data_IF_661851187581
#
_entry.id   IF_661851187581
#
_cell.length_a   1.000
_cell.length_b   1.000
_cell.length_c   1.000
_cell.angle_alpha   90.00
_cell.angle_beta   90.00
_cell.angle_gamma   90.00
#
_symmetry.space_group_name_H-M   'P 1'
#
loop_
_entity.id
_entity.type
_entity.pdbx_description
1 polymer ?
#
# COMPACT_ATOMS: atom_id res chain seq x y z
N UNK A 1 13.90 -24.32 6.91
CA UNK A 1 12.52 -24.09 7.66
C UNK A 1 12.14 -24.59 8.81
N UNK A 2 11.84 -23.54 10.33
CA UNK A 2 11.88 -24.06 11.27
C UNK A 2 10.48 -24.29 11.80
N UNK A 3 10.28 -25.72 12.72
CA UNK A 3 8.79 -25.92 12.66
C UNK A 3 8.21 -25.06 13.79
N UNK A 4 8.46 -23.95 14.46
CA UNK A 4 7.06 -22.86 14.20
C UNK A 4 7.01 -22.03 13.90
N UNK A 5 7.71 -22.00 12.27
CA UNK A 5 6.71 -20.95 11.50
C UNK A 5 5.97 -22.09 10.49
N UNK A 6 5.75 -23.51 10.96
CA UNK A 6 4.90 -23.46 9.85
C UNK A 6 3.14 -23.75 10.17
N UNK A 7 3.09 -23.98 11.68
CA UNK A 7 1.93 -23.87 12.61
C UNK A 7 1.16 -22.54 12.52
N UNK A 8 1.72 -21.16 11.57
CA UNK A 8 0.71 -20.00 11.33
C UNK A 8 -0.09 -20.55 9.75
N UNK A 9 0.27 -21.21 8.55
CA UNK A 9 -0.15 -22.09 7.58
C UNK A 9 -1.69 -22.35 7.86
N UNK A 10 -1.44 -23.06 8.85
CA UNK A 10 -2.89 -23.42 9.63
C UNK A 10 -3.94 -22.55 10.14
N UNK A 11 -4.05 -21.33 9.91
CA UNK A 11 -4.84 -20.47 10.33
C UNK A 11 -5.93 -20.24 8.64
N UNK A 12 -6.99 -21.21 8.38
CA UNK A 12 -7.56 -20.96 7.00
C UNK A 12 -7.81 -19.49 7.09
N UNK A 13 -8.94 -19.01 7.39
CA UNK A 13 -9.41 -17.86 7.92
C UNK A 13 -8.35 -16.62 7.68
N UNK A 14 -7.19 -16.55 8.36
CA UNK A 14 -6.26 -15.93 8.32
C UNK A 14 -5.12 -15.85 6.54
N UNK A 15 -5.24 -17.10 6.19
CA UNK A 15 -4.76 -17.27 4.36
C UNK A 15 -6.11 -16.92 3.40
N UNK A 16 -7.29 -17.03 3.71
CA UNK A 16 -8.36 -16.54 2.92
C UNK A 16 -7.91 -14.99 2.72
N UNK A 17 -7.61 -14.51 3.83
CA UNK A 17 -7.72 -12.84 4.25
C UNK A 17 -6.92 -12.46 3.02
N UNK A 18 -5.23 -13.00 3.72
CA UNK A 18 -4.02 -13.06 3.42
C UNK A 18 -4.41 -12.82 1.26
N UNK A 19 -4.51 -13.41 0.74
CA UNK A 19 -5.10 -14.00 -0.45
C UNK A 19 -6.26 -13.23 -0.79
N UNK A 20 -7.10 -12.27 -0.35
CA UNK A 20 -8.16 -11.61 -0.56
C UNK A 20 -7.48 -10.31 -0.33
N UNK A 21 -6.60 -10.26 0.41
CA UNK A 21 -5.83 -8.81 0.23
C UNK A 21 -4.57 -8.85 -0.78
N UNK A 22 -3.79 -9.87 -1.28
CA UNK A 22 -3.35 -9.91 -2.65
C UNK A 22 -4.01 -9.26 -3.73
N UNK A 23 -5.33 -10.26 -4.01
CA UNK A 23 -6.09 -10.26 -4.86
C UNK A 23 -6.84 -9.01 -4.92
N UNK A 24 -6.64 -8.11 -4.17
CA UNK A 24 -7.56 -6.51 -3.99
C UNK A 24 -6.11 -5.48 -4.42
N UNK A 25 -4.79 -6.19 -3.30
CA UNK A 25 -3.68 -4.61 -3.75
C UNK A 25 -3.02 -5.06 -4.90
N UNK A 26 -2.89 -6.26 -5.96
CA UNK A 26 -2.19 -6.61 -7.01
C UNK A 26 -0.84 -7.51 -6.67
N UNK A 27 -0.19 -7.67 -7.78
CA UNK A 27 0.97 -8.62 -7.96
C UNK A 27 2.51 -7.82 -7.14
N UNK A 28 1.95 -6.25 -6.59
CA UNK A 28 2.90 -5.95 -5.68
C UNK A 28 3.20 -6.32 -4.56
N UNK A 29 2.15 -6.75 -4.07
CA UNK A 29 2.08 -7.02 -2.66
C UNK A 29 2.80 -8.87 -2.57
N UNK A 30 3.61 -8.85 -2.03
CA UNK A 30 4.10 -10.43 -1.90
C UNK A 30 3.47 -11.01 -0.40
N UNK A 31 3.16 -12.95 -0.17
CA UNK A 31 2.13 -13.34 0.44
C UNK A 31 2.97 -13.15 1.95
N UNK A 32 3.84 -12.94 1.92
CA UNK A 32 4.50 -12.94 3.28
C UNK A 32 4.34 -11.55 4.19
N UNK A 33 4.19 -10.24 3.37
CA UNK A 33 3.64 -9.17 4.09
C UNK A 33 2.81 -9.20 3.64
N UNK A 34 1.80 -9.46 3.10
CA UNK A 34 0.24 -9.12 3.18
C UNK A 34 -0.30 -10.46 4.43
N UNK A 35 0.37 -11.46 4.95
CA UNK A 35 0.19 -12.36 5.88
C UNK A 35 0.70 -11.48 6.97
N UNK A 36 1.58 -10.96 6.98
CA UNK A 36 2.22 -10.43 8.37
C UNK A 36 1.39 -8.93 8.49
N UNK A 37 1.00 -8.21 7.62
CA UNK A 37 0.00 -7.22 7.66
C UNK A 37 -1.64 -7.75 7.94
N UNK A 38 -2.26 -8.93 7.69
CA UNK A 38 -2.94 -9.28 7.83
C UNK A 38 -3.21 -9.97 9.88
N UNK A 39 -2.01 -10.50 10.31
CA UNK A 39 -1.59 -11.16 11.76
C UNK A 39 -1.38 -9.53 12.08
N UNK A 40 -1.09 -8.99 11.90
CA UNK A 40 -0.94 -7.16 12.77
C UNK A 40 -2.50 -6.63 13.23
N UNK A 41 -3.53 -6.78 12.02
CA UNK A 41 -4.95 -6.39 11.68
C UNK A 41 -5.49 -7.14 12.66
N UNK A 42 -5.38 -8.71 12.46
CA UNK A 42 -6.23 -9.91 13.44
C UNK A 42 -6.15 -9.67 14.79
N UNK A 43 -4.43 -9.80 15.38
CA UNK A 43 -3.46 -10.10 16.47
C UNK A 43 -3.25 -9.15 16.86
N UNK A 44 -2.78 -7.77 17.52
CA UNK A 44 -2.26 -6.79 17.52
C UNK A 44 -0.75 -7.28 18.57
N UNK A 45 -0.96 -8.39 19.75
CA UNK A 45 -0.20 -9.14 20.22
C UNK A 45 0.47 -9.88 19.91
N UNK A 46 0.57 -10.28 18.87
CA UNK A 46 1.38 -10.66 17.77
C UNK A 46 2.70 -9.97 17.12
N UNK A 47 2.85 -9.00 17.42
CA UNK A 47 3.77 -8.06 17.08
C UNK A 47 5.42 -8.27 17.28
N UNK A 48 5.24 -9.62 18.11
CA UNK A 48 6.40 -9.67 18.52
C UNK A 48 7.48 -11.03 17.94
N UNK A 49 5.84 -10.87 17.06
CA UNK A 49 6.13 -12.61 15.82
C UNK A 49 6.53 -12.26 15.17
N UNK A 50 5.87 -10.82 14.31
CA UNK A 50 6.32 -10.04 13.07
C UNK A 50 7.33 -9.62 12.94
N UNK A 51 7.42 -9.08 14.21
CA UNK A 51 9.10 -8.26 14.63
C UNK A 51 10.01 -9.48 14.12
N UNK A 52 9.90 -11.26 14.50
CA UNK A 52 10.85 -12.13 14.49
C UNK A 52 11.03 -12.57 13.18
N UNK A 53 9.85 -12.62 12.62
CA UNK A 53 9.99 -12.83 11.02
C UNK A 53 10.51 -11.70 10.12
N UNK A 54 10.59 -10.53 10.47
CA UNK A 54 10.75 -9.20 9.60
C UNK A 54 12.69 -9.44 9.54
N UNK A 55 13.22 -10.04 11.38
CA UNK A 55 14.88 -10.19 11.32
C UNK A 55 15.51 -11.11 10.71
N UNK A 56 14.21 -12.45 10.57
CA UNK A 56 14.91 -13.49 9.13
C UNK A 56 14.54 -13.10 8.22
N UNK A 57 14.07 -11.80 8.00
CA UNK A 57 13.50 -11.86 6.60
C UNK A 57 13.48 -10.53 5.91
N UNK A 58 15.42 -9.55 6.11
CA UNK A 58 15.62 -8.39 6.15
C UNK A 58 14.88 -7.72 4.55
N UNK A 59 14.35 -7.19 4.49
CA UNK A 59 14.07 -6.26 3.62
C UNK A 59 14.52 -5.05 2.76
N UNK A 60 14.17 -4.23 2.66
CA UNK A 60 14.20 -2.81 2.05
C UNK A 60 13.75 -1.89 3.42
N UNK A 61 14.19 -0.69 3.40
CA UNK A 61 13.86 0.38 4.69
C UNK A 61 12.59 -0.17 5.19
N UNK A 62 12.48 -0.27 7.05
CA UNK A 62 11.28 -0.97 7.44
C UNK A 62 9.82 0.63 7.51
N UNK A 63 8.68 0.25 7.16
CA UNK A 63 7.92 1.09 6.90
C UNK A 63 6.88 1.23 5.99
N UNK A 64 6.05 2.01 5.62
CA UNK A 64 5.11 2.38 4.77
C UNK A 64 5.77 3.18 3.34
N UNK A 65 6.17 2.24 2.36
CA UNK A 65 6.62 3.30 1.01
C UNK A 65 5.57 3.38 -0.25
N UNK A 66 5.71 3.98 -0.79
CA UNK A 66 4.68 4.43 -2.35
C UNK A 66 5.59 3.36 -3.06
N UNK A 67 4.40 3.03 -3.63
CA UNK A 67 4.53 2.53 -5.59
C UNK A 67 4.69 4.07 -6.13
N UNK A 68 5.80 3.53 -7.44
CA UNK A 68 6.15 4.86 -8.38
C UNK A 68 4.93 4.63 -9.37
N UNK A 69 4.07 4.93 -9.32
CA UNK A 69 3.10 5.02 -10.30
C UNK A 69 3.20 5.47 -11.67
N UNK A 70 4.14 5.58 -12.47
CA UNK A 70 4.71 5.51 -13.20
C UNK A 70 5.17 4.38 -14.19
N UNK A 71 5.71 3.41 -13.37
CA UNK A 71 6.75 2.37 -13.31
C UNK A 71 5.53 1.39 -13.39
N UNK A 72 4.39 1.12 -13.37
CA UNK A 72 3.49 0.42 -13.30
C UNK A 72 2.93 0.65 -14.85
N UNK A 73 2.08 -1.00 -15.43
CA UNK A 73 1.17 -0.59 -16.80
C UNK A 73 -0.24 0.21 -16.76
N UNK A 74 -0.61 0.19 -17.74
CA UNK A 74 -1.54 1.37 -17.58
C UNK A 74 -3.03 0.25 -17.22
N UNK A 75 -2.66 -0.80 -17.58
CA UNK A 75 -3.95 -2.13 -16.83
C UNK A 75 -4.00 -1.62 -15.55
N UNK A 76 -2.99 -1.63 -15.08
CA UNK A 76 -2.79 -1.66 -13.35
C UNK A 76 -2.98 -0.41 -12.85
N UNK A 77 -2.63 0.79 -13.62
CA UNK A 77 -2.83 2.26 -12.60
C UNK A 77 -4.05 2.48 -13.18
N UNK A 78 -5.03 1.84 -14.19
CA UNK A 78 -6.69 1.80 -14.41
C UNK A 78 -7.28 0.95 -13.09
N UNK A 79 -6.69 0.16 -13.17
CA UNK A 79 -7.52 -0.96 -12.26
C UNK A 79 -7.12 -0.49 -10.45
N UNK A 80 -5.87 0.34 -10.14
CA UNK A 80 -6.14 0.77 -8.64
C UNK A 80 -6.71 2.06 -8.80
N UNK A 81 -7.39 2.84 -10.32
CA UNK A 81 -7.59 4.20 -9.94
C UNK A 81 -9.04 3.67 -9.94
N UNK A 82 -9.48 2.42 -10.25
CA UNK A 82 -10.84 2.36 -10.72
C UNK A 82 -11.41 2.33 -8.72
N UNK A 83 -10.42 0.89 -8.27
CA UNK A 83 -10.45 1.06 -7.06
C UNK A 83 -10.49 1.86 -6.24
N UNK A 84 -9.35 3.04 -6.07
CA UNK A 84 -9.61 4.29 -5.53
C UNK A 84 -11.42 5.05 -5.31
N UNK A 85 -11.41 5.39 -6.85
CA UNK A 85 -12.69 6.46 -6.88
C UNK A 85 -13.65 5.29 -6.25
N UNK A 86 -13.47 3.93 -5.96
CA UNK A 86 -14.78 3.23 -5.12
C UNK A 86 -14.80 3.24 -4.09
N UNK A 87 -13.36 3.30 -3.48
CA UNK A 87 -12.85 3.20 -1.54
C UNK A 87 -12.67 4.06 -1.41
N UNK A 88 -11.77 4.88 -2.50
CA UNK A 88 -10.99 6.36 -1.57
C UNK A 88 -9.70 5.79 -1.04
N UNK A 89 -9.58 4.53 0.01
CA UNK A 89 -8.06 4.12 0.12
C UNK A 89 -7.37 3.08 -0.70
N UNK A 90 -6.41 2.35 -0.65
CA UNK A 90 -5.43 1.66 -0.96
C UNK A 90 -6.13 0.46 0.05
N UNK A 91 -5.76 -0.46 -0.12
CA UNK A 91 -6.07 -2.05 0.70
C UNK A 91 -5.13 -2.24 1.84
N UNK A 92 -4.24 -1.93 2.06
CA UNK A 92 -3.42 -1.78 2.87
C UNK A 92 -3.75 -0.51 3.54
N UNK A 93 -4.58 0.74 3.17
CA UNK A 93 -4.75 1.59 4.05
C UNK A 93 -6.25 1.28 4.74
N UNK A 94 -7.21 0.53 4.46
CA UNK A 94 -8.09 -0.20 4.46
C UNK A 94 -8.04 -0.97 5.94
N UNK A 95 -6.78 -1.90 6.10
CA UNK A 95 -6.37 -1.87 6.94
C UNK A 95 -6.35 -1.56 8.71
N UNK A 96 -6.20 0.01 8.42
CA UNK A 96 -6.16 1.09 9.43
C UNK A 96 -5.21 0.27 10.40
N UNK A 97 -4.13 -0.02 9.71
CA UNK A 97 -2.55 -0.41 10.83
C UNK A 97 -1.88 1.14 11.11
N UNK A 98 -1.69 1.29 12.21
CA UNK A 98 -0.68 2.17 12.53
C UNK A 98 0.80 1.91 11.96
N UNK A 99 1.00 3.42 11.07
CA UNK A 99 2.66 3.03 10.33
C UNK A 99 3.31 2.88 11.39
N UNK A 100 3.93 3.60 12.52
CA UNK A 100 4.59 3.77 13.67
C UNK A 100 4.42 2.32 14.19
N UNK A 101 3.47 1.01 14.23
CA UNK A 101 3.27 -0.34 14.49
C UNK A 101 3.96 -0.42 13.42
N UNK A 102 4.07 -0.63 12.00
CA UNK A 102 4.56 -1.48 11.19
C UNK A 102 5.96 -0.95 10.86
N UNK A 103 6.26 0.51 11.09
CA UNK A 103 7.73 0.53 11.15
C UNK A 103 8.50 -0.22 12.47
N UNK A 104 7.78 -0.17 13.76
CA UNK A 104 8.42 -1.04 14.65
C UNK A 104 8.13 -2.39 14.37
N UNK A 105 7.83 -3.02 13.90
CA UNK A 105 8.37 -4.28 13.59
C UNK A 105 9.09 -4.62 12.52
N UNK A 106 9.44 -3.98 11.50
CA UNK A 106 10.76 -4.41 10.53
C UNK A 106 10.20 -4.22 9.84
N UNK A 107 9.23 -4.65 8.89
CA UNK A 107 8.38 -4.37 7.93
C UNK A 107 8.42 -3.69 6.99
N UNK A 108 8.86 -4.01 5.86
CA UNK A 108 9.06 -3.22 4.55
C UNK A 108 7.79 -3.45 3.66
N UNK A 109 6.36 -2.74 3.40
CA UNK A 109 5.76 -2.41 2.81
C UNK A 109 5.20 -1.35 1.93
N UNK A 110 5.01 -1.52 0.51
CA UNK A 110 5.18 -1.05 -0.34
C UNK A 110 3.12 -1.00 -0.64
N UNK A 111 2.97 0.16 -0.77
CA UNK A 111 1.44 0.59 -1.12
C UNK A 111 1.34 1.49 -2.09
N UNK A 112 0.13 1.53 -2.76
CA UNK A 112 -0.31 2.34 -3.57
C UNK A 112 0.44 4.12 -4.42
N UNK A 113 0.32 4.63 -3.09
CA UNK A 113 0.83 6.18 -3.08
C UNK A 113 -0.48 7.02 -3.76
N UNK A 114 -0.07 8.37 -3.96
CA UNK A 114 -1.42 8.84 -4.62
C UNK A 114 -1.23 8.89 -5.75
N UNK A 115 -2.20 8.84 -7.02
CA UNK A 115 -2.41 8.72 -8.30
C UNK A 115 -1.37 10.33 -8.56
N UNK A 116 -0.75 10.08 -10.09
CA UNK A 116 -0.71 11.48 -10.39
C UNK A 116 -2.23 12.75 -11.05
N UNK A 117 -1.75 13.40 -9.80
CA UNK A 117 -2.88 14.51 -10.83
C UNK A 117 -2.75 14.85 -12.00
N UNK A 118 -4.18 14.71 -12.93
CA UNK A 118 -3.50 15.02 -14.56
C UNK A 118 -3.08 15.81 -14.63
N UNK A 119 -2.33 16.59 -15.59
CA UNK A 119 -1.21 17.62 -15.77
C UNK A 119 -2.48 18.56 -16.71
N UNK A 120 -3.81 18.32 -16.81
CA UNK A 120 -4.23 19.16 -17.27
C UNK A 120 -4.63 21.16 -16.16
N UNK A 121 -4.56 20.99 -14.96
CA UNK A 121 -4.47 21.34 -14.27
C UNK A 121 -3.46 22.62 -13.70
N UNK A 122 -2.34 22.85 -14.68
CA UNK A 122 -1.18 23.24 -14.90
C UNK A 122 -1.31 24.21 -16.00
N UNK A 123 -1.57 24.18 -16.56
CA UNK A 123 -2.03 25.09 -17.89
C UNK A 123 -3.25 25.66 -18.14
N UNK A 124 -3.56 26.64 -16.87
CA UNK A 124 -4.21 27.70 -16.92
C UNK A 124 -3.76 28.74 -17.59
N UNK A 125 -3.04 29.01 -19.10
CA UNK A 125 -3.11 30.15 -19.46
C UNK A 125 -3.67 31.36 -19.42
N UNK A 126 -3.43 32.30 -18.84
CA UNK A 126 -5.09 33.33 -18.84
C UNK A 126 -5.40 33.48 -20.23
N UNK A 127 -6.36 33.87 -20.78
CA UNK A 127 -6.92 33.95 -22.10
C UNK A 127 -6.13 35.25 -22.34
N UNK A 128 -5.61 35.21 -24.03
CA UNK A 128 -4.73 36.89 -24.04
C UNK A 128 -5.81 37.72 -24.02
N UNK A 129 -6.92 38.13 -24.15
CA UNK A 129 -7.79 39.22 -23.85
C UNK A 129 -8.01 39.97 -22.19
N UNK A 130 -7.21 39.62 -21.07
CA UNK A 130 -7.15 39.86 -19.98
C UNK A 130 -6.11 40.71 -19.32
N UNK A 131 -5.51 41.24 -20.59
CA UNK A 131 -3.99 41.93 -20.23
C UNK A 131 -4.66 44.46 -20.67
N UNK A 132 -5.81 44.00 -21.49
CA UNK A 132 -6.43 45.24 -21.81
C UNK A 132 -7.35 45.93 -20.93
N UNK A 133 -7.12 46.70 -19.64
CA UNK A 133 -7.87 47.45 -19.63
C UNK A 133 -6.84 47.80 -18.29
N UNK A 134 -6.33 48.66 -17.78
CA UNK A 134 -5.98 49.33 -16.63
C UNK A 134 -4.78 50.71 -16.86
N UNK A 135 -4.90 51.61 -17.76
CA UNK A 135 -4.28 53.01 -17.50
C UNK A 135 -5.73 53.91 -17.49
N UNK A 136 -5.74 54.99 -16.55
CA UNK A 136 -5.82 56.44 -17.18
C UNK A 136 -4.29 56.93 -16.32
#
# INVERSE_FOLDING_TARGET
MKLHTARWFLAPVRQLRTRRLMARHGPTLAYDTAWALITLHSAPDETTLVRAWARENPGAAPGIHCDHWHTLSQAEQQRRLRWLRRHGHSPIQLLQLDASLIHSTGLHVLDWGRPPIPADQHHATPPPWSQTRGQP
#
